data_IF_072558430257
#
_entry.id   IF_072558430257
#
_cell.length_a   1.000
_cell.length_b   1.000
_cell.length_c   1.000
_cell.angle_alpha   90.00
_cell.angle_beta   90.00
_cell.angle_gamma   90.00
#
_symmetry.space_group_name_H-M   'P 1'
#
loop_
_entity.id
_entity.type
_entity.pdbx_description
1 polymer ?
#
# COMPACT_ATOMS: atom_id res chain seq x y z
N UNK A 1 15.04 -20.01 0.93
CA UNK A 1 13.77 -19.92 -0.19
C UNK A 1 14.42 -18.93 -0.87
N UNK A 2 14.70 -19.31 -2.32
CA UNK A 2 15.46 -18.75 -3.17
C UNK A 2 14.49 -18.02 -4.04
N UNK A 3 13.90 -17.05 -3.64
CA UNK A 3 12.84 -16.39 -4.69
C UNK A 3 13.31 -15.99 -5.79
N UNK A 4 13.99 -15.87 -6.14
CA UNK A 4 15.12 -15.20 -7.45
C UNK A 4 14.88 -16.61 -8.78
N UNK A 5 14.58 -17.50 -8.90
CA UNK A 5 15.32 -18.87 -10.00
C UNK A 5 13.63 -18.87 -10.35
N UNK A 6 13.21 -18.20 -11.28
CA UNK A 6 11.86 -18.58 -12.28
C UNK A 6 11.36 -17.35 -12.78
N UNK A 7 12.19 -16.06 -12.81
CA UNK A 7 12.14 -14.65 -13.64
C UNK A 7 11.65 -15.24 -15.27
N UNK A 8 10.21 -15.50 -15.74
CA UNK A 8 10.29 -15.15 -16.71
C UNK A 8 11.07 -14.92 -18.16
N UNK A 9 11.92 -15.54 -18.45
CA UNK A 9 12.76 -15.20 -19.23
C UNK A 9 12.25 -14.18 -20.49
N UNK A 10 11.00 -14.69 -21.07
CA UNK A 10 10.10 -13.86 -21.92
C UNK A 10 10.04 -12.22 -22.02
N UNK A 11 9.80 -12.01 -20.93
CA UNK A 11 9.24 -10.81 -19.78
C UNK A 11 10.31 -9.54 -20.13
N UNK A 12 9.82 -8.17 -20.63
CA UNK A 12 10.40 -7.14 -20.30
C UNK A 12 10.66 -6.77 -18.52
N UNK A 13 11.88 -6.27 -18.42
CA UNK A 13 12.48 -5.92 -17.09
C UNK A 13 10.92 -5.13 -16.48
N UNK A 14 10.18 -4.55 -16.57
CA UNK A 14 9.33 -3.51 -16.37
C UNK A 14 7.85 -4.69 -15.90
N UNK A 15 7.40 -5.72 -16.54
CA UNK A 15 6.49 -6.83 -16.74
C UNK A 15 7.51 -7.86 -15.29
N UNK A 16 8.61 -8.41 -15.61
CA UNK A 16 8.83 -8.84 -14.22
C UNK A 16 8.74 -8.30 -12.99
N UNK A 17 8.75 -6.70 -13.12
CA UNK A 17 9.19 -6.01 -11.63
C UNK A 17 7.44 -6.17 -11.02
N UNK A 18 6.51 -6.04 -12.37
CA UNK A 18 5.23 -6.36 -11.89
C UNK A 18 4.48 -7.70 -11.59
N UNK A 19 5.23 -8.87 -12.20
CA UNK A 19 5.11 -10.09 -11.59
C UNK A 19 5.62 -10.33 -10.34
N UNK A 20 6.79 -9.58 -10.02
CA UNK A 20 7.59 -9.80 -8.60
C UNK A 20 6.47 -9.48 -7.47
N UNK A 21 6.39 -8.15 -7.63
CA UNK A 21 5.26 -7.21 -7.28
C UNK A 21 4.18 -8.18 -6.55
N UNK A 22 3.48 -8.80 -7.83
CA UNK A 22 2.69 -9.86 -7.85
C UNK A 22 2.33 -11.33 -6.54
N UNK A 23 3.90 -12.13 -6.57
CA UNK A 23 4.01 -12.73 -6.09
C UNK A 23 4.35 -12.58 -4.61
N UNK A 24 5.11 -11.28 -4.48
CA UNK A 24 5.10 -10.79 -2.75
C UNK A 24 4.00 -10.64 -2.39
N UNK A 25 3.17 -9.99 -2.81
CA UNK A 25 1.68 -10.22 -2.32
C UNK A 25 0.80 -11.24 -2.12
N UNK A 26 0.63 -12.19 -2.90
CA UNK A 26 0.32 -13.48 -3.19
C UNK A 26 1.01 -14.11 -1.58
N UNK A 27 2.04 -14.38 -1.68
CA UNK A 27 3.17 -14.59 -0.45
C UNK A 27 2.46 -13.94 1.15
N UNK A 28 2.88 -12.54 1.03
CA UNK A 28 2.14 -11.86 1.80
C UNK A 28 0.59 -11.99 2.69
N UNK A 29 -0.16 -12.07 1.56
CA UNK A 29 -1.75 -12.41 1.83
C UNK A 29 -1.84 -13.91 2.40
N UNK A 30 -0.77 -14.56 2.32
CA UNK A 30 -0.88 -16.37 2.58
C UNK A 30 -0.04 -16.43 3.91
N UNK A 31 0.67 -15.37 3.78
CA UNK A 31 1.41 -15.83 5.13
C UNK A 31 0.42 -14.87 6.40
N UNK A 32 -0.18 -14.09 6.02
CA UNK A 32 -1.10 -13.43 6.81
C UNK A 32 -2.33 -14.68 7.53
N UNK A 33 -2.75 -15.13 6.35
CA UNK A 33 -3.63 -16.33 6.60
C UNK A 33 -2.93 -17.17 7.76
N UNK A 34 -2.35 -18.15 7.26
CA UNK A 34 -1.26 -18.84 7.97
C UNK A 34 -0.83 -18.56 9.04
N UNK A 35 -0.59 -17.60 9.32
CA UNK A 35 -0.02 -16.96 10.67
C UNK A 35 -1.05 -16.42 11.84
N UNK A 36 -2.29 -16.30 11.14
CA UNK A 36 -3.34 -15.95 12.04
C UNK A 36 -4.42 -17.37 12.27
N UNK A 37 -3.71 -18.28 11.75
CA UNK A 37 -4.56 -19.31 11.92
C UNK A 37 -4.00 -20.58 12.70
N UNK A 38 -2.61 -20.18 12.26
CA UNK A 38 -1.51 -20.66 13.42
C UNK A 38 -1.80 -20.19 14.85
N UNK A 39 -1.81 -18.83 15.07
CA UNK A 39 -2.03 -18.20 16.23
C UNK A 39 -3.35 -18.40 16.52
N UNK A 40 -4.10 -18.39 16.52
CA UNK A 40 -5.94 -19.06 16.82
C UNK A 40 -5.16 -20.95 17.29
N UNK A 41 -4.59 -21.35 17.05
CA UNK A 41 -4.38 -22.98 17.03
C UNK A 41 -3.07 -22.79 18.10
N UNK A 42 -2.12 -21.85 18.64
CA UNK A 42 -1.72 -21.77 19.46
C UNK A 42 -2.05 -21.30 20.63
N UNK A 43 -3.10 -20.16 20.63
CA UNK A 43 -3.94 -19.94 21.91
C UNK A 43 -4.78 -20.62 22.04
N UNK A 44 -4.95 -21.67 21.66
CA UNK A 44 -6.28 -22.98 22.19
C UNK A 44 -5.54 -23.78 22.88
N UNK A 45 -3.91 -24.16 22.18
CA UNK A 45 -3.20 -25.25 23.09
C UNK A 45 -2.39 -24.56 24.02
N UNK A 46 -2.26 -23.50 24.31
CA UNK A 46 -1.56 -22.76 25.69
C UNK A 46 -2.53 -23.05 26.82
N UNK A 47 -4.15 -22.40 26.22
CA UNK A 47 -5.30 -22.84 27.24
C UNK A 47 -5.57 -24.01 27.55
N UNK A 48 -5.29 -25.04 26.69
CA UNK A 48 -5.41 -26.64 27.30
C UNK A 48 -4.29 -26.97 27.89
N UNK A 49 -2.67 -26.65 27.46
CA UNK A 49 -1.68 -27.00 28.66
C UNK A 49 -1.76 -25.85 29.91
N UNK A 50 -2.21 -25.00 30.35
CA UNK A 50 -3.02 -23.89 31.46
C UNK A 50 -3.92 -25.26 32.01
N UNK A 51 -4.96 -25.20 31.44
CA UNK A 51 -6.22 -25.98 31.95
C UNK A 51 -5.47 -27.10 32.44
N UNK A 52 -4.76 -27.79 31.91
CA UNK A 52 -4.51 -29.49 32.05
C UNK A 52 -3.13 -29.09 33.74
N UNK A 53 -2.36 -28.06 33.36
CA UNK A 53 -1.71 -27.35 34.25
C UNK A 53 -2.69 -27.59 35.88
N UNK A 54 -3.84 -26.20 35.32
CA UNK A 54 -4.48 -26.40 36.70
C UNK A 54 -5.10 -27.41 37.46
N UNK A 55 -5.90 -28.66 36.27
CA UNK A 55 -6.36 -30.11 36.48
C UNK A 55 -5.40 -30.80 37.94
N UNK A 56 -4.19 -30.89 36.86
CA UNK A 56 -3.05 -31.68 38.00
C UNK A 56 -2.71 -31.13 39.57
N UNK A 57 -3.37 -30.38 40.26
CA UNK A 57 -2.99 -29.22 41.23
C UNK A 57 -1.72 -29.24 41.64
N UNK A 58 -0.98 -28.78 41.16
CA UNK A 58 0.04 -27.92 41.12
C UNK A 58 0.48 -27.10 42.41
N UNK A 59 1.49 -27.49 43.38
CA UNK A 59 1.88 -26.82 44.45
C UNK A 59 2.12 -25.56 43.91
N UNK A 60 1.88 -24.23 45.47
CA UNK A 60 1.80 -23.07 45.05
C UNK A 60 2.69 -22.42 44.57
N UNK A 61 4.09 -22.74 44.74
CA UNK A 61 4.95 -22.38 44.22
C UNK A 61 5.78 -23.05 43.01
N UNK A 62 4.86 -23.44 42.12
CA UNK A 62 5.20 -24.15 41.09
C UNK A 62 3.56 -23.10 39.95
N UNK A 63 2.84 -22.94 40.51
CA UNK A 63 1.42 -22.06 39.84
C UNK A 63 2.17 -21.22 39.45
N UNK A 64 3.07 -20.38 40.70
CA UNK A 64 3.64 -18.73 41.07
C UNK A 64 4.74 -18.75 39.51
N UNK A 65 5.21 -19.84 39.43
CA UNK A 65 6.43 -19.97 38.42
C UNK A 65 6.14 -19.86 37.02
N UNK A 66 5.22 -20.99 36.90
CA UNK A 66 4.64 -21.42 35.15
C UNK A 66 3.31 -20.58 34.99
N UNK A 67 2.44 -20.50 35.44
CA UNK A 67 1.05 -19.81 34.82
C UNK A 67 1.35 -18.34 35.15
N UNK A 68 1.97 -17.27 35.01
CA UNK A 68 2.51 -16.33 34.70
C UNK A 68 3.16 -15.81 33.15
N UNK A 69 3.69 -17.19 32.72
CA UNK A 69 4.41 -17.48 31.27
C UNK A 69 3.35 -17.54 30.79
N UNK A 70 2.41 -18.70 31.11
CA UNK A 70 1.63 -19.29 29.75
C UNK A 70 0.80 -18.12 29.77
N UNK A 71 0.37 -17.20 30.90
CA UNK A 71 -1.09 -16.22 30.86
C UNK A 71 -0.41 -15.26 29.80
N UNK A 72 0.70 -14.75 30.13
CA UNK A 72 1.69 -13.49 29.32
C UNK A 72 1.60 -14.12 27.82
N UNK A 73 1.59 -15.23 27.60
CA UNK A 73 1.86 -15.87 26.14
C UNK A 73 0.37 -16.04 25.19
N UNK A 74 -1.06 -16.36 25.94
CA UNK A 74 -2.08 -15.87 25.91
C UNK A 74 -2.04 -14.77 25.34
N UNK A 75 -2.10 -14.00 26.55
CA UNK A 75 -2.88 -12.82 26.06
C UNK A 75 -2.01 -11.90 24.72
N UNK A 76 -0.28 -11.65 24.67
CA UNK A 76 0.09 -11.20 23.72
C UNK A 76 -0.56 -11.62 22.20
N UNK A 77 -0.83 -13.12 22.10
CA UNK A 77 -1.33 -14.06 21.04
C UNK A 77 -2.72 -13.16 21.01
N UNK A 78 -3.47 -12.95 21.78
CA UNK A 78 -5.07 -12.47 21.63
C UNK A 78 -5.02 -10.72 21.70
N UNK A 79 -4.40 -10.19 22.18
CA UNK A 79 -3.83 -8.88 21.90
C UNK A 79 -4.09 -8.58 20.20
N UNK A 80 -3.04 -9.39 19.64
CA UNK A 80 -2.49 -9.33 18.47
C UNK A 80 -3.86 -9.55 17.67
N UNK A 81 -4.31 -10.51 17.54
CA UNK A 81 -5.81 -11.01 17.02
C UNK A 81 -6.96 -9.95 16.91
N UNK A 82 -6.95 -8.86 18.70
CA UNK A 82 -8.44 -8.04 18.82
C UNK A 82 -7.54 -6.89 17.81
N UNK A 83 -6.69 -6.80 17.41
CA UNK A 83 -6.40 -5.64 16.72
C UNK A 83 -6.83 -5.66 15.19
N UNK A 84 -6.71 -6.92 14.74
CA UNK A 84 -7.14 -7.03 13.29
C UNK A 84 -8.78 -6.98 13.38
N UNK A 85 -9.39 -7.61 14.30
CA UNK A 85 -11.07 -7.64 14.57
C UNK A 85 -10.89 -6.09 14.54
N UNK A 86 -10.51 -5.43 14.90
CA UNK A 86 -11.34 -4.27 15.42
C UNK A 86 -10.72 -3.15 14.23
N UNK A 87 -9.76 -3.36 13.29
CA UNK A 87 -9.42 -2.70 12.14
C UNK A 87 -10.35 -3.05 10.93
N UNK A 88 -10.95 -4.58 11.26
CA UNK A 88 -12.11 -4.54 10.15
C UNK A 88 -13.25 -3.80 10.24
N UNK A 89 -13.58 -3.66 11.40
CA UNK A 89 -14.54 -3.18 11.82
C UNK A 89 -14.84 -1.68 11.63
N UNK A 90 -13.44 -1.13 11.87
CA UNK A 90 -13.44 0.33 11.34
C UNK A 90 -13.68 0.69 10.19
N UNK A 91 -12.61 -0.60 9.30
CA UNK A 91 -12.76 -0.48 7.88
C UNK A 91 -14.38 -0.23 7.08
N UNK A 92 -14.92 -1.59 7.90
CA UNK A 92 -16.51 -1.69 7.56
C UNK A 92 -17.52 -0.07 7.35
N UNK A 93 -17.13 0.28 9.11
CA UNK A 93 -17.82 1.78 9.33
C UNK A 93 -17.58 2.75 8.57
N UNK A 94 -16.25 2.55 8.37
CA UNK A 94 -15.42 4.34 7.16
C UNK A 94 -16.05 4.23 6.11
N UNK A 95 -16.64 2.39 5.55
CA UNK A 95 -17.11 2.32 4.33
C UNK A 95 -18.47 2.55 4.39
N UNK A 96 -19.57 2.39 5.24
CA UNK A 96 -20.30 2.93 5.47
C UNK A 96 -20.55 4.65 5.54
N UNK A 97 -19.51 4.96 6.53
CA UNK A 97 -19.79 6.54 6.79
C UNK A 97 -19.21 7.21 5.36
N UNK A 98 -18.45 6.76 4.46
CA UNK A 98 -18.04 7.19 3.21
C UNK A 98 -18.69 7.48 1.69
N UNK A 99 -20.11 6.28 2.12
CA UNK A 99 -20.98 5.84 1.27
C UNK A 99 -22.04 7.15 1.20
N UNK A 100 -21.86 7.78 -0.16
CA UNK A 100 -23.11 8.93 -0.64
C UNK A 100 -23.91 8.03 -0.88
N UNK A 101 -25.24 8.67 0.28
CA UNK A 101 -26.31 7.83 0.24
C UNK A 101 -27.37 8.60 0.08
N UNK A 102 -26.91 10.07 0.04
CA UNK A 102 -28.48 11.13 -0.69
C UNK A 102 -27.33 11.76 -1.79
N UNK A 103 -27.95 12.74 -2.48
CA UNK A 103 -27.01 14.16 -3.47
C UNK A 103 -28.41 14.60 -3.40
N UNK A 104 -28.51 15.81 -3.26
CA UNK A 104 -29.30 16.76 -4.10
C UNK A 104 -28.85 17.29 -5.23
N UNK A 105 -30.52 17.02 -6.12
CA UNK A 105 -29.61 17.36 -7.98
C UNK A 105 -30.15 18.72 -7.93
N UNK A 106 -29.10 19.26 -8.43
CA UNK A 106 -28.82 20.97 -8.77
C UNK A 106 -30.43 21.37 -9.56
N UNK A 107 -30.71 20.79 -10.21
CA UNK A 107 -31.61 21.21 -10.97
C UNK A 107 -33.16 21.00 -10.62
N UNK A 108 -33.74 20.09 -9.40
CA UNK A 108 -34.71 19.96 -9.02
C UNK A 108 -34.94 20.52 -7.67
N UNK A 109 -33.37 20.49 -7.13
CA UNK A 109 -33.25 20.65 -5.69
C UNK A 109 -33.93 19.43 -4.77
N UNK A 110 -34.63 18.31 -5.57
CA UNK A 110 -34.84 17.41 -4.44
C UNK A 110 -33.62 16.46 -3.91
N UNK A 111 -33.60 16.01 -3.06
CA UNK A 111 -32.87 15.03 -2.82
C UNK A 111 -33.46 13.55 -3.25
N UNK A 112 -32.44 13.00 -3.69
CA UNK A 112 -32.16 11.61 -4.68
C UNK A 112 -31.48 10.67 -3.63
N UNK A 113 -31.85 9.20 -3.34
CA UNK A 113 -31.23 8.25 -3.03
C UNK A 113 -31.06 7.51 -3.36
N UNK A 114 -31.97 7.19 -4.70
CA UNK A 114 -31.63 5.82 -5.98
C UNK A 114 -30.27 5.92 -6.35
N UNK A 115 -29.38 4.76 -6.59
CA UNK A 115 -28.14 4.46 -7.15
C UNK A 115 -28.07 4.82 -8.24
N UNK A 116 -29.05 4.54 -8.83
CA UNK A 116 -29.00 5.48 -10.51
C UNK A 116 -29.09 6.54 -11.02
N UNK A 117 -30.13 7.13 -10.38
CA UNK A 117 -29.78 8.60 -9.52
C UNK A 117 -29.02 9.37 -9.70
N UNK A 118 -28.24 8.85 -8.45
CA UNK A 118 -27.17 9.03 -7.85
C UNK A 118 -25.68 9.61 -8.71
N UNK A 119 -25.63 8.13 -9.86
CA UNK A 119 -24.95 7.85 -10.25
C UNK A 119 -25.19 8.73 -11.86
N UNK A 120 -26.37 9.56 -11.89
CA UNK A 120 -26.45 10.15 -13.51
C UNK A 120 -26.74 11.74 -12.83
N UNK A 121 -26.49 12.03 -11.51
CA UNK A 121 -26.51 13.52 -11.06
C UNK A 121 -24.45 13.62 -10.97
N UNK A 122 -24.14 12.72 -10.40
CA UNK A 122 -22.71 13.09 -10.38
C UNK A 122 -21.73 12.97 -11.65
N UNK A 123 -22.37 12.36 -12.66
CA UNK A 123 -21.74 11.91 -14.07
C UNK A 123 -22.02 13.41 -14.96
N UNK A 124 -23.05 14.25 -14.25
CA UNK A 124 -23.65 15.19 -15.04
C UNK A 124 -22.79 16.38 -14.52
N UNK A 125 -22.39 16.48 -13.00
CA UNK A 125 -21.61 17.57 -12.32
C UNK A 125 -20.41 17.46 -12.76
N UNK A 126 -19.78 15.90 -12.77
CA UNK A 126 -18.55 15.91 -13.27
C UNK A 126 -18.03 16.23 -14.33
N UNK A 127 -19.13 16.17 -15.63
CA UNK A 127 -19.22 16.55 -16.88
C UNK A 127 -19.03 17.87 -16.88
N UNK A 128 -19.75 18.85 -16.04
CA UNK A 128 -19.55 20.45 -15.99
C UNK A 128 -18.34 20.90 -15.92
N UNK A 129 -17.74 20.34 -14.77
CA UNK A 129 -16.21 20.43 -13.95
C UNK A 129 -15.20 20.22 -15.07
N UNK A 130 -15.15 18.80 -15.38
CA UNK A 130 -14.34 18.89 -16.19
C UNK A 130 -14.57 18.71 -17.89
N UNK A 131 -15.67 19.45 -18.14
CA UNK A 131 -15.86 20.44 -19.51
C UNK A 131 -14.63 21.11 -20.13
N UNK A 132 -13.73 21.06 -20.92
CA UNK A 132 -12.99 21.24 -21.19
C UNK A 132 -13.56 23.36 -21.54
N UNK A 133 -13.31 23.92 -20.20
CA UNK A 133 -13.46 25.73 -20.79
C UNK A 133 -12.06 26.26 -21.90
N UNK A 134 -12.30 26.59 -22.70
CA UNK A 134 -11.80 27.23 -23.96
C UNK A 134 -10.79 28.05 -23.29
N UNK A 135 -9.38 28.00 -23.27
CA UNK A 135 -8.58 28.62 -22.39
C UNK A 135 -7.96 29.58 -23.71
N UNK A 136 -8.12 31.03 -23.83
CA UNK A 136 -7.50 31.94 -24.44
C UNK A 136 -6.38 31.60 -25.01
N UNK A 137 -5.69 31.66 -25.82
CA UNK A 137 -4.19 31.68 -26.88
C UNK A 137 -3.43 32.73 -25.78
N UNK A 138 -4.21 33.73 -25.57
CA UNK A 138 -3.39 35.14 -24.87
C UNK A 138 -2.92 34.83 -23.80
N UNK A 139 -3.65 34.16 -22.94
CA UNK A 139 -3.63 33.58 -21.65
C UNK A 139 -2.17 32.20 -21.55
N UNK A 140 -2.09 31.85 -22.98
CA UNK A 140 -1.22 31.01 -23.06
C UNK A 140 0.00 31.70 -22.64
N UNK A 141 0.48 32.67 -23.84
CA UNK A 141 1.30 33.25 -24.11
C UNK A 141 1.78 34.50 -23.40
N UNK A 142 1.22 34.95 -22.06
CA UNK A 142 1.34 35.44 -21.30
C UNK A 142 1.75 34.66 -20.27
N UNK A 143 0.96 33.12 -19.86
CA UNK A 143 1.86 32.62 -19.05
C UNK A 143 3.54 32.13 -19.64
N UNK A 144 3.50 31.50 -21.13
CA UNK A 144 4.99 31.34 -21.33
C UNK A 144 6.35 32.35 -21.53
N UNK A 145 5.27 33.76 -21.49
CA UNK A 145 6.61 34.66 -21.15
C UNK A 145 6.94 35.28 -19.72
N UNK A 146 6.05 34.48 -18.94
CA UNK A 146 6.39 34.79 -17.38
C UNK A 146 7.49 33.62 -16.87
N UNK A 147 7.61 32.53 -17.56
CA UNK A 147 8.23 31.34 -17.76
C UNK A 147 9.73 31.63 -18.24
N UNK A 148 9.80 32.23 -19.37
CA UNK A 148 10.43 32.91 -20.49
C UNK A 148 12.19 33.29 -19.52
N UNK A 149 11.72 33.93 -18.16
CA UNK A 149 12.52 34.37 -17.43
C UNK A 149 13.30 33.63 -16.44
N UNK A 150 12.84 32.62 -16.14
CA UNK A 150 12.99 31.68 -15.05
C UNK A 150 14.51 30.99 -15.29
N UNK A 151 15.14 30.85 -13.73
CA UNK A 151 16.69 30.60 -13.58
C UNK A 151 16.60 29.03 -14.27
N UNK A 152 17.32 29.17 -15.37
CA UNK A 152 17.85 27.62 -16.22
C UNK A 152 19.01 27.13 -15.00
N UNK A 153 18.63 25.98 -15.41
CA UNK A 153 19.43 24.85 -14.90
C UNK A 153 21.05 24.79 -15.38
N UNK A 154 22.12 25.33 -14.71
CA UNK A 154 23.05 24.64 -14.70
C UNK A 154 23.79 23.66 -15.79
N UNK A 155 24.73 23.76 -16.29
CA UNK A 155 25.06 21.95 -16.93
C UNK A 155 25.50 21.33 -15.74
N UNK A 156 26.27 21.41 -14.94
CA UNK A 156 26.36 20.11 -13.69
C UNK A 156 25.07 19.96 -13.29
N UNK A 157 23.84 20.91 -12.97
CA UNK A 157 22.63 20.39 -12.17
C UNK A 157 21.60 19.46 -13.42
N UNK A 158 22.14 19.76 -14.57
CA UNK A 158 21.64 18.81 -15.92
C UNK A 158 21.96 17.82 -15.83
N UNK A 159 23.39 17.66 -15.75
CA UNK A 159 24.24 16.29 -15.87
C UNK A 159 23.97 15.31 -14.10
N UNK A 160 23.51 16.23 -13.04
CA UNK A 160 23.29 15.28 -11.59
C UNK A 160 21.91 14.66 -12.01
N UNK A 161 20.62 15.62 -12.52
CA UNK A 161 19.44 14.98 -12.74
C UNK A 161 19.48 14.14 -13.77
N UNK A 162 20.05 13.69 -14.67
CA UNK A 162 20.22 12.60 -15.74
C UNK A 162 21.26 11.31 -15.27
N UNK A 163 21.54 11.72 -14.14
CA UNK A 163 22.59 10.38 -13.78
C UNK A 163 21.97 9.25 -12.65
N UNK A 164 22.70 7.81 -13.63
CA UNK A 164 22.15 6.75 -12.67
C UNK A 164 21.40 6.86 -11.32
N UNK A 165 20.22 6.33 -10.93
CA UNK A 165 20.04 6.43 -9.68
C UNK A 165 20.11 5.11 -9.64
N UNK A 166 21.23 5.24 -7.85
CA UNK A 166 21.55 4.50 -6.85
C UNK A 166 20.26 3.33 -6.32
N UNK A 167 20.12 2.45 -5.58
CA UNK A 167 19.97 1.48 -4.58
C UNK A 167 19.55 2.46 -3.41
N UNK A 168 20.92 3.08 -3.23
CA UNK A 168 20.95 3.79 -1.64
C UNK A 168 20.09 5.01 -1.61
N UNK A 169 19.86 5.76 -2.66
CA UNK A 169 19.04 6.79 -2.83
C UNK A 169 17.46 6.05 -2.78
N UNK A 170 17.25 5.27 -3.75
CA UNK A 170 15.95 4.20 -3.86
C UNK A 170 15.31 3.98 -2.54
N UNK A 171 16.27 3.13 -1.34
CA UNK A 171 15.76 3.01 0.03
C UNK A 171 16.10 3.97 0.78
N UNK A 172 16.83 5.45 0.66
CA UNK A 172 16.51 6.37 1.67
C UNK A 172 15.02 7.26 1.60
N UNK A 173 14.98 7.25 0.47
CA UNK A 173 13.25 8.20 -0.47
C UNK A 173 12.50 6.78 -0.12
N UNK A 174 12.37 5.54 0.28
CA UNK A 174 11.50 4.94 0.23
C UNK A 174 11.42 4.80 1.88
N UNK A 175 12.13 5.18 2.74
CA UNK A 175 12.82 5.74 4.33
C UNK A 175 11.65 6.31 4.69
N UNK A 176 11.43 7.71 3.93
CA UNK A 176 11.06 8.80 4.11
C UNK A 176 9.32 8.85 4.18
N UNK A 177 8.74 7.88 3.11
CA UNK A 177 7.14 7.29 3.35
C UNK A 177 6.56 6.45 3.75
N UNK A 178 7.34 5.54 4.73
CA UNK A 178 7.06 4.15 5.22
C UNK A 178 6.40 5.08 6.41
N UNK A 179 6.82 5.83 7.26
CA UNK A 179 5.51 6.54 8.36
C UNK A 179 4.58 7.36 8.81
N UNK A 180 4.35 7.43 6.77
CA UNK A 180 3.07 8.30 6.16
C UNK A 180 2.10 7.22 6.00
N UNK A 181 0.90 7.42 6.36
CA UNK A 181 -0.23 6.58 6.20
C UNK A 181 -1.10 6.53 5.18
N UNK A 182 -0.39 6.29 4.10
CA UNK A 182 -0.85 6.45 2.82
C UNK A 182 -1.40 4.89 2.32
N UNK A 183 -2.41 5.25 1.30
CA UNK A 183 -3.43 3.90 1.22
C UNK A 183 -2.02 3.89 0.35
N UNK A 184 -2.25 1.95 -0.06
CA UNK A 184 -1.60 1.35 -1.12
C UNK A 184 -2.28 1.42 -2.81
N UNK A 185 -1.01 1.64 -3.50
CA UNK A 185 -1.56 1.76 -5.50
C UNK A 185 -2.60 0.51 -5.29
N UNK A 186 -2.67 0.43 -6.72
CA UNK A 186 -3.65 -0.28 -6.69
C UNK A 186 -2.67 -1.78 -7.07
N UNK A 187 -1.54 -2.08 -6.69
CA UNK A 187 -0.84 -3.49 -7.08
C UNK A 187 -1.27 -3.86 -5.40
N UNK A 188 -1.72 -2.60 -4.13
CA UNK A 188 -1.94 -3.13 -3.00
C UNK A 188 -1.11 -3.63 -2.16
N UNK A 189 0.34 -3.13 -2.37
CA UNK A 189 1.66 -3.18 -1.42
C UNK A 189 1.35 -1.77 -0.90
N UNK A 190 1.62 -1.78 0.49
CA UNK A 190 1.79 -0.23 1.09
C UNK A 190 3.16 0.20 1.07
N UNK A 191 3.79 1.89 1.72
CA UNK A 191 4.93 1.89 1.16
C UNK A 191 6.11 1.07 2.68
N UNK A 192 5.89 0.76 3.40
CA UNK A 192 6.08 -0.80 4.19
C UNK A 192 6.46 -1.87 3.63
N UNK A 193 5.99 -2.26 2.65
CA UNK A 193 6.63 -3.32 2.05
C UNK A 193 7.81 -3.04 0.69
N UNK A 194 7.27 -1.54 0.14
CA UNK A 194 8.29 -1.41 -1.28
C UNK A 194 9.10 -1.12 -0.02
N UNK A 195 9.65 -0.80 1.17
CA UNK A 195 10.80 -0.27 1.68
C UNK A 195 11.96 -1.71 1.84
N UNK A 196 10.96 -2.67 2.71
CA UNK A 196 11.39 -3.83 2.72
C UNK A 196 11.84 -4.33 1.22
N UNK A 197 11.14 -4.77 0.84
CA UNK A 197 11.97 -5.14 -0.77
C UNK A 197 12.94 -4.37 -1.50
N UNK A 198 13.39 -3.15 -1.01
CA UNK A 198 14.12 -2.76 -1.44
C UNK A 198 15.56 -2.84 -0.89
N UNK A 199 15.66 -3.17 0.69
CA UNK A 199 16.49 -3.68 0.93
C UNK A 199 16.97 -5.17 0.68
N UNK A 200 16.17 -5.97 0.31
CA UNK A 200 15.91 -7.19 0.03
C UNK A 200 17.44 -7.45 -1.31
N UNK A 201 18.49 -7.74 -0.41
CA UNK A 201 19.51 -8.14 -1.33
C UNK A 201 19.71 -8.84 -2.75
N UNK A 202 19.05 -9.85 -2.89
CA UNK A 202 18.75 -10.43 -4.46
C UNK A 202 18.21 -9.75 -4.89
N UNK A 203 17.43 -8.65 -5.17
CA UNK A 203 16.94 -8.23 -5.97
C UNK A 203 16.97 -6.68 -6.23
N UNK A 204 17.83 -6.26 -5.28
CA UNK A 204 18.68 -4.80 -5.49
C UNK A 204 19.15 -4.30 -6.79
N UNK A 205 19.47 -5.04 -8.05
CA UNK A 205 20.67 -4.71 -9.03
C UNK A 205 19.22 -4.92 -10.33
N UNK A 206 18.44 -5.61 -9.46
CA UNK A 206 16.91 -5.59 -10.53
C UNK A 206 16.42 -4.55 -10.73
N UNK A 207 15.85 -4.23 -9.17
CA UNK A 207 15.66 -3.02 -8.83
C UNK A 207 15.74 -1.32 -9.53
N UNK A 208 17.23 -1.42 -9.63
CA UNK A 208 18.40 -0.73 -9.77
C UNK A 208 17.91 -0.36 -11.41
N UNK A 209 18.58 -1.42 -12.27
CA UNK A 209 17.51 -1.49 -13.63
C UNK A 209 16.63 -1.00 -14.05
N UNK A 210 14.91 -1.35 -13.51
CA UNK A 210 14.12 -1.27 -13.80
C UNK A 210 13.96 0.90 -13.35
N UNK A 211 14.26 1.08 -12.75
CA UNK A 211 14.32 3.00 -12.36
C UNK A 211 15.47 3.05 -13.48
N UNK A 212 16.79 2.93 -13.69
CA UNK A 212 17.48 3.24 -14.46
C UNK A 212 16.80 3.60 -15.75
N UNK A 213 16.33 2.28 -16.31
CA UNK A 213 15.24 1.81 -17.49
C UNK A 213 13.98 3.01 -17.77
N UNK A 214 13.72 3.20 -16.66
CA UNK A 214 12.58 5.01 -16.92
C UNK A 214 13.02 5.45 -16.91
N UNK A 215 14.43 5.99 -15.97
CA UNK A 215 14.63 7.22 -16.43
C UNK A 215 15.63 7.36 -17.92
N UNK A 216 15.97 6.66 -18.44
CA UNK A 216 16.54 6.85 -19.74
C UNK A 216 15.91 6.35 -21.12
N UNK A 217 15.32 5.62 -20.98
CA UNK A 217 14.42 5.26 -21.58
C UNK A 217 12.78 5.91 -21.96
N UNK A 218 12.56 6.30 -20.55
CA UNK A 218 10.94 6.23 -20.42
C UNK A 218 9.92 4.91 -20.66
N UNK A 219 10.18 3.53 -20.05
CA UNK A 219 9.47 2.77 -19.93
C UNK A 219 9.68 2.29 -18.63
N UNK A 220 8.10 2.33 -18.11
CA UNK A 220 7.42 2.47 -16.63
C UNK A 220 6.95 1.26 -16.62
N UNK A 221 7.40 0.53 -15.38
CA UNK A 221 5.86 -0.78 -15.14
C UNK A 221 4.41 -0.13 -15.27
N UNK A 222 3.57 -0.87 -15.68
CA UNK A 222 2.44 -0.33 -16.11
C UNK A 222 1.43 -0.55 -14.60
N UNK A 223 1.83 -0.79 -13.56
CA UNK A 223 1.64 -0.45 -11.95
C UNK A 223 1.66 1.16 -11.69
N UNK A 224 2.87 1.51 -12.20
CA UNK A 224 3.05 2.65 -11.98
C UNK A 224 2.26 3.80 -12.29
N UNK A 225 2.11 3.49 -13.78
CA UNK A 225 0.77 4.19 -14.31
C UNK A 225 -0.61 4.31 -14.27
N UNK A 226 -1.01 2.85 -13.11
CA UNK A 226 -1.89 2.88 -12.78
C UNK A 226 -2.69 3.89 -11.75
N UNK A 227 -3.44 5.00 -11.90
CA UNK A 227 -4.14 5.70 -11.24
C UNK A 227 -5.55 5.19 -10.93
N UNK A 228 -5.69 4.95 -9.30
CA UNK A 228 -6.65 4.90 -8.17
C UNK A 228 -7.79 5.81 -8.35
N UNK A 229 -8.68 5.99 -10.16
CA UNK A 229 -9.74 7.23 -9.89
C UNK A 229 -10.79 6.12 -8.91
#
# INVERSE_FOLDING_TARGET
>A
MDIVPSLPNQMAAQEQWDYVKSEIRRFTQRYAIDYTNWRKKSVKVLQRKRNDFLRSRPSIAIRLHYLPVMDQQIESLQQELKSAGYLKRLHQIRTVERSINFLQDPASGLTVSSRTQLMEISQAFYHEIYSVDPVDEHDIDCCLQDIANLPQLNDDNRRYLISPITIEEIIEQSKKVIRRQISPGSDGLGYVFMHLIYQFSPLKDFITKIYNTALTAGSFPSSWQDLRV
#
